data_IF_328404555171
#
_entry.id   IF_328404555171
#
_cell.length_a   1.000
_cell.length_b   1.000
_cell.length_c   1.000
_cell.angle_alpha   90.00
_cell.angle_beta   90.00
_cell.angle_gamma   90.00
#
_symmetry.space_group_name_H-M   'P 1'
#
loop_
_entity.id
_entity.type
_entity.pdbx_description
1 polymer ?
#
# COMPACT_ATOMS: atom_id res chain seq x y z
N UNK A 1 -20.38 -23.19 17.78
CA UNK A 1 -18.97 -22.42 17.41
C UNK A 1 -18.16 -23.38 16.24
N UNK A 2 -18.40 -22.46 14.97
CA UNK A 2 -17.26 -22.74 13.54
C UNK A 2 -15.70 -22.91 13.74
N UNK A 3 -15.10 -23.60 13.98
CA UNK A 3 -13.84 -23.26 14.05
C UNK A 3 -13.08 -22.21 13.12
N UNK A 4 -12.37 -21.09 13.31
CA UNK A 4 -12.40 -20.29 12.01
C UNK A 4 -11.24 -20.98 11.09
N UNK A 5 -10.95 -21.04 10.13
CA UNK A 5 -9.92 -21.39 9.37
C UNK A 5 -8.88 -20.91 9.73
N UNK A 6 -7.69 -21.35 10.25
CA UNK A 6 -6.56 -21.00 10.42
C UNK A 6 -5.90 -19.86 9.20
N UNK A 7 -5.44 -18.71 9.47
CA UNK A 7 -5.05 -17.37 8.93
C UNK A 7 -4.37 -17.88 8.08
N UNK A 8 -3.39 -19.35 8.05
CA UNK A 8 -1.90 -19.51 7.65
C UNK A 8 -2.44 -20.33 6.48
N UNK A 9 -3.79 -20.86 6.01
CA UNK A 9 -4.07 -21.54 5.38
C UNK A 9 -4.91 -20.79 3.83
N UNK A 10 -4.58 -19.49 3.91
CA UNK A 10 -5.30 -19.03 3.43
C UNK A 10 -4.37 -18.37 1.93
N UNK A 11 -4.68 -18.09 0.88
CA UNK A 11 -3.66 -18.06 -0.60
C UNK A 11 -2.77 -16.53 -0.38
N UNK A 12 -2.08 -17.11 -0.65
CA UNK A 12 -1.12 -15.68 -0.78
C UNK A 12 -2.06 -14.25 -1.18
N UNK A 13 -2.76 -14.57 -2.69
CA UNK A 13 -3.39 -13.56 -3.31
C UNK A 13 -4.94 -13.79 -3.16
N UNK A 14 -5.44 -13.95 -1.95
CA UNK A 14 -6.76 -14.03 -1.54
C UNK A 14 -7.44 -13.09 -1.37
N UNK A 15 -8.43 -12.82 -2.89
CA UNK A 15 -9.49 -11.45 -2.97
C UNK A 15 -10.49 -12.04 -2.17
N UNK A 16 -10.94 -10.78 -1.26
CA UNK A 16 -12.22 -10.81 -0.30
C UNK A 16 -12.62 -9.94 -0.46
N UNK A 17 -14.32 -9.56 0.27
CA UNK A 17 -15.13 -8.97 0.30
C UNK A 17 -14.51 -7.91 1.34
N UNK A 18 -14.76 -6.31 1.26
CA UNK A 18 -14.16 -5.23 2.12
C UNK A 18 -14.52 -5.76 3.67
N UNK A 19 -16.01 -6.20 3.97
CA UNK A 19 -16.35 -6.28 5.34
C UNK A 19 -15.61 -8.23 5.75
N UNK A 20 -15.27 -8.46 5.16
CA UNK A 20 -14.14 -9.82 5.12
C UNK A 20 -12.61 -9.70 5.71
N UNK A 21 -12.53 -8.20 5.02
CA UNK A 21 -11.27 -8.16 5.67
C UNK A 21 -10.54 -8.21 6.95
N UNK A 22 -9.82 -8.52 6.95
CA UNK A 22 -8.78 -8.63 8.62
C UNK A 22 -7.44 -8.57 8.31
N UNK A 23 -7.14 -7.60 9.51
CA UNK A 23 -6.04 -7.27 9.64
C UNK A 23 -4.98 -8.34 10.54
N UNK A 24 -3.18 -8.33 10.26
CA UNK A 24 -2.88 -9.43 10.80
C UNK A 24 -3.24 -10.04 12.47
N UNK A 25 -3.06 -10.92 12.60
CA UNK A 25 -3.57 -11.60 14.72
C UNK A 25 -2.86 -10.55 15.19
N UNK A 26 -1.66 -10.03 15.42
CA UNK A 26 -1.16 -9.93 15.84
C UNK A 26 -1.33 -7.98 15.80
N UNK A 27 -2.20 -7.52 15.58
CA UNK A 27 -2.37 -6.16 15.20
C UNK A 27 -3.43 -5.45 16.07
N UNK A 28 -3.55 -6.28 16.93
CA UNK A 28 -5.15 -5.64 18.08
C UNK A 28 -3.94 -5.77 19.37
N UNK A 29 -3.89 -4.06 19.41
CA UNK A 29 -4.50 -3.12 20.50
C UNK A 29 -3.48 -2.95 21.65
N UNK A 30 -2.19 -3.53 21.97
CA UNK A 30 -1.80 -3.38 23.16
C UNK A 30 0.08 -2.73 22.94
N UNK A 31 0.67 -3.39 22.22
CA UNK A 31 2.08 -3.13 22.56
C UNK A 31 2.73 -2.01 21.68
N UNK A 32 2.16 -1.65 20.33
CA UNK A 32 2.12 0.19 19.46
C UNK A 32 2.10 1.28 20.53
N UNK A 33 0.75 1.39 20.90
CA UNK A 33 0.62 2.53 22.19
C UNK A 33 1.91 3.27 22.89
N UNK A 34 2.65 1.79 23.59
CA UNK A 34 3.67 2.18 24.69
C UNK A 34 4.75 2.38 24.04
N UNK A 35 5.55 2.13 22.59
CA UNK A 35 6.75 2.06 22.36
C UNK A 35 7.01 3.41 21.61
N UNK A 36 5.43 4.05 21.41
CA UNK A 36 5.95 5.98 20.97
C UNK A 36 6.29 6.87 21.73
N UNK A 37 5.94 6.30 23.16
CA UNK A 37 6.05 7.61 24.40
C UNK A 37 7.26 7.20 24.78
N UNK A 38 8.10 6.56 24.60
CA UNK A 38 9.67 6.52 25.11
C UNK A 38 10.32 6.55 24.34
N UNK A 39 10.41 6.88 22.79
CA UNK A 39 11.37 7.15 22.57
C UNK A 39 11.62 8.85 22.36
N UNK A 40 11.22 9.70 22.88
CA UNK A 40 11.64 10.74 22.92
C UNK A 40 12.33 11.87 24.12
N UNK A 41 13.42 10.28 24.41
CA UNK A 41 14.56 10.99 25.64
C UNK A 41 15.34 10.16 25.54
N UNK A 42 15.95 9.89 24.51
CA UNK A 42 17.40 9.46 24.17
C UNK A 42 17.89 10.17 23.34
N UNK A 43 18.73 11.36 23.81
CA UNK A 43 20.04 11.88 23.66
C UNK A 43 20.85 10.64 24.68
N UNK A 44 21.84 10.21 23.73
CA UNK A 44 23.22 9.72 24.43
C UNK A 44 23.29 8.91 25.53
N UNK A 45 23.08 7.63 25.56
CA UNK A 45 23.95 6.09 26.11
C UNK A 45 22.96 5.33 26.93
N UNK A 46 23.25 4.40 27.58
CA UNK A 46 22.93 2.98 27.77
C UNK A 46 21.59 2.45 28.13
N UNK A 47 21.48 1.25 27.83
CA UNK A 47 20.33 0.24 28.11
C UNK A 47 19.16 0.47 27.46
N UNK A 48 18.21 -0.44 26.05
CA UNK A 48 18.54 -1.68 26.05
C UNK A 48 18.97 -1.98 24.83
N UNK A 49 20.14 -2.43 24.91
CA UNK A 49 20.40 -3.59 23.34
C UNK A 49 20.15 -4.74 24.22
N UNK A 50 19.13 -5.46 23.24
CA UNK A 50 19.14 -6.85 22.89
C UNK A 50 20.09 -6.63 22.31
N UNK A 51 21.63 -7.91 22.54
CA UNK A 51 22.77 -7.37 21.93
C UNK A 51 22.58 -7.90 20.45
N UNK A 52 22.84 -7.36 19.52
CA UNK A 52 22.32 -7.21 17.99
C UNK A 52 23.28 -8.53 17.89
N UNK A 53 23.15 -9.68 17.78
CA UNK A 53 24.38 -10.64 16.89
C UNK A 53 25.04 -10.71 15.99
N UNK A 54 24.87 -9.21 15.04
CA UNK A 54 25.61 -8.67 14.47
C UNK A 54 26.02 -7.41 14.09
N UNK A 55 26.58 -6.28 14.38
CA UNK A 55 26.80 -4.87 13.99
C UNK A 55 26.09 -4.63 12.61
N UNK A 56 25.43 -3.53 13.33
CA UNK A 56 25.27 -2.28 11.10
C UNK A 56 25.91 -1.93 11.00
N UNK A 57 27.23 -1.15 11.81
CA UNK A 57 28.37 -1.32 10.83
C UNK A 57 29.23 -2.56 10.02
N UNK A 58 28.88 -3.58 10.25
CA UNK A 58 29.67 -4.50 8.99
C UNK A 58 28.65 -4.85 8.39
N UNK A 59 27.70 -4.30 8.23
CA UNK A 59 27.01 -4.54 7.25
C UNK A 59 27.09 -3.05 6.45
N UNK A 60 26.14 -3.38 5.01
CA UNK A 60 26.29 -2.91 4.03
C UNK A 60 24.93 -2.25 3.39
N UNK A 61 24.26 -1.20 2.30
CA UNK A 61 23.06 -1.63 1.72
C UNK A 61 23.46 -2.48 0.60
N UNK A 62 22.84 -3.22 0.02
CA UNK A 62 23.49 -3.92 -1.39
C UNK A 62 22.96 -2.77 -2.78
N UNK A 63 23.59 -3.09 -3.54
CA UNK A 63 23.62 -2.61 -4.79
C UNK A 63 22.43 -2.50 -5.71
N UNK A 64 21.80 -1.56 -6.17
CA UNK A 64 20.33 -1.61 -6.73
C UNK A 64 19.92 -2.84 -7.49
N UNK A 65 21.43 -2.96 -8.63
CA UNK A 65 21.29 -4.51 -9.64
C UNK A 65 20.90 -5.39 -8.52
N UNK A 66 21.95 -5.86 -7.84
CA UNK A 66 21.80 -6.97 -6.79
C UNK A 66 20.57 -6.82 -6.12
N UNK A 67 20.03 -6.19 -5.51
CA UNK A 67 18.26 -5.96 -4.87
C UNK A 67 17.51 -6.08 -5.76
N UNK A 68 17.16 -5.23 -6.96
CA UNK A 68 16.57 -5.89 -8.35
C UNK A 68 16.44 -7.29 -8.47
N UNK A 69 17.54 -8.12 -8.83
CA UNK A 69 17.47 -9.38 -8.40
C UNK A 69 16.98 -10.14 -7.36
N UNK A 70 17.19 -9.66 -6.13
CA UNK A 70 16.86 -10.97 -4.81
C UNK A 70 15.37 -10.25 -4.34
N UNK A 71 14.65 -9.48 -4.78
CA UNK A 71 13.92 -8.74 -4.52
C UNK A 71 13.03 -8.09 -5.95
N UNK A 72 12.72 -8.67 -6.74
CA UNK A 72 12.05 -7.71 -7.87
C UNK A 72 10.77 -7.67 -8.14
N UNK A 73 10.42 -6.43 -8.53
CA UNK A 73 9.03 -5.66 -8.42
C UNK A 73 7.95 -6.80 -8.44
N UNK A 74 6.41 -6.57 -7.09
CA UNK A 74 5.80 -7.19 -7.20
C UNK A 74 4.97 -8.10 -8.74
N UNK A 75 4.89 -9.33 -8.88
CA UNK A 75 4.33 -9.62 -9.90
C UNK A 75 2.77 -9.72 -9.67
N UNK A 76 1.91 -8.99 -9.85
CA UNK A 76 0.35 -8.55 -9.88
C UNK A 76 -0.68 -9.79 -10.47
N UNK A 77 0.23 -10.51 -11.60
CA UNK A 77 -0.92 -11.17 -12.10
C UNK A 77 -1.39 -12.57 -11.57
N UNK A 78 -0.86 -12.86 -10.28
CA UNK A 78 -1.64 -14.05 -9.51
C UNK A 78 -3.29 -12.95 -8.89
N UNK A 79 -2.58 -11.57 -8.16
CA UNK A 79 -4.08 -11.15 -7.73
C UNK A 79 -5.13 -11.00 -8.54
N UNK A 80 -4.46 -10.30 -9.82
CA UNK A 80 -6.11 -10.28 -11.02
C UNK A 80 -6.55 -11.57 -11.61
N UNK A 81 -6.09 -12.52 -11.40
CA UNK A 81 -6.71 -13.98 -11.75
C UNK A 81 -7.26 -14.17 -10.39
N UNK A 82 -6.95 -14.13 -9.14
CA UNK A 82 -7.88 -14.13 -8.07
C UNK A 82 -9.16 -13.25 -8.02
N UNK A 83 -9.03 -11.99 -8.57
CA UNK A 83 -9.98 -11.12 -8.66
C UNK A 83 -10.81 -11.75 -9.37
N UNK A 84 -10.24 -12.09 -10.79
CA UNK A 84 -11.18 -12.59 -11.71
C UNK A 84 -12.29 -13.96 -11.27
N UNK A 85 -11.36 -14.58 -10.53
CA UNK A 85 -11.96 -15.71 -9.93
C UNK A 85 -12.96 -15.64 -9.22
N UNK A 86 -13.27 -14.53 -8.33
CA UNK A 86 -13.89 -13.66 -7.57
C UNK A 86 -15.29 -13.12 -8.16
N UNK A 87 -15.06 -12.43 -9.38
CA UNK A 87 -16.18 -11.89 -10.21
C UNK A 87 -16.76 -13.14 -10.91
N UNK A 88 -16.46 -14.05 -10.60
CA UNK A 88 -16.97 -15.48 -11.55
C UNK A 88 -18.15 -15.52 -10.85
N UNK A 89 -19.64 -15.13 -11.67
CA UNK A 89 -20.68 -15.59 -11.17
C UNK A 89 -21.53 -14.31 -10.34
N UNK A 90 -21.00 -13.19 -10.22
CA UNK A 90 -21.07 -11.67 -9.82
C UNK A 90 -22.06 -11.23 -11.13
N UNK A 91 -23.29 -10.86 -10.53
CA UNK A 91 -24.38 -10.21 -11.22
C UNK A 91 -24.38 -8.60 -11.06
N UNK A 92 -23.55 -7.76 -10.30
CA UNK A 92 -23.34 -6.71 -10.16
C UNK A 92 -23.04 -6.00 -11.48
N UNK A 93 -23.50 -5.07 -11.63
CA UNK A 93 -22.70 -4.25 -12.90
C UNK A 93 -21.72 -3.55 -12.45
N UNK A 94 -21.32 -3.05 -11.40
CA UNK A 94 -20.07 -2.26 -11.28
C UNK A 94 -20.06 -2.84 -9.78
N UNK A 95 -18.51 -2.99 -10.07
CA UNK A 95 -17.51 -4.09 -8.50
C UNK A 95 -16.24 -3.13 -8.41
N UNK A 96 -16.14 -2.60 -7.19
CA UNK A 96 -14.55 -2.05 -7.04
C UNK A 96 -13.65 -3.10 -6.33
N UNK A 97 -12.22 -3.00 -6.49
CA UNK A 97 -11.20 -3.35 -5.94
C UNK A 97 -10.64 -2.29 -5.55
N UNK A 98 -10.53 -2.31 -3.84
CA UNK A 98 -9.30 -1.53 -3.77
C UNK A 98 -8.39 -1.94 -2.93
N UNK A 99 -6.81 -0.91 -2.54
CA UNK A 99 -6.01 -1.31 -2.19
C UNK A 99 -5.03 -0.09 -1.42
N UNK A 100 -4.54 0.20 -0.43
CA UNK A 100 -4.03 1.31 -0.03
C UNK A 100 -3.04 1.16 -1.24
N UNK A 101 -2.19 2.53 -1.06
CA UNK A 101 -1.05 2.94 -1.83
C UNK A 101 -0.15 1.78 -1.66
N UNK A 102 0.64 1.80 -2.75
CA UNK A 102 1.77 1.00 -2.91
C UNK A 102 1.01 -0.51 -3.09
N UNK A 103 0.02 -0.64 -3.09
CA UNK A 103 -0.83 -2.26 -3.02
C UNK A 103 -1.25 -2.67 -4.37
N UNK A 104 -1.11 -1.95 -5.36
CA UNK A 104 -1.42 -2.46 -7.23
C UNK A 104 -2.54 -2.64 -7.49
N UNK A 105 -3.90 -2.01 -7.05
CA UNK A 105 -4.81 -1.94 -7.64
C UNK A 105 -4.83 -1.71 -9.46
N UNK A 106 -4.30 -0.63 -9.21
CA UNK A 106 -4.04 -0.01 -10.50
C UNK A 106 -3.49 -1.00 -11.97
N UNK A 107 -2.15 -2.41 -11.26
CA UNK A 107 -1.96 -3.44 -12.29
C UNK A 107 -2.78 -4.53 -12.05
N UNK A 108 -3.86 -4.58 -11.28
CA UNK A 108 -4.36 -5.77 -11.00
C UNK A 108 -5.53 -5.53 -11.75
N UNK A 109 -6.05 -4.20 -11.69
CA UNK A 109 -7.46 -4.42 -12.37
C UNK A 109 -6.96 -3.99 -14.02
N UNK A 110 -5.87 -3.57 -14.56
CA UNK A 110 -5.36 -3.31 -15.82
C UNK A 110 -5.21 -4.43 -16.49
N UNK A 111 -4.35 -5.19 -16.04
CA UNK A 111 -4.10 -7.08 -16.12
C UNK A 111 -5.25 -8.04 -15.90
N UNK A 112 -6.39 -7.56 -15.49
CA UNK A 112 -7.46 -8.24 -15.45
C UNK A 112 -8.59 -7.56 -16.81
N UNK A 113 -8.98 -6.29 -16.86
CA UNK A 113 -9.15 -6.39 -18.14
C UNK A 113 -8.41 -6.41 -19.37
N UNK A 114 -7.27 -6.73 -19.40
CA UNK A 114 -6.38 -6.87 -20.50
C UNK A 114 -6.63 -8.18 -21.13
N UNK A 115 -6.64 -9.10 -19.43
CA UNK A 115 -6.86 -10.26 -19.74
C UNK A 115 -8.32 -10.91 -20.31
N UNK A 116 -9.64 -10.23 -20.43
CA UNK A 116 -10.47 -9.91 -20.73
C UNK A 116 -11.20 -9.09 -22.25
N UNK A 117 -10.30 -9.11 -22.63
CA UNK A 117 -10.12 -7.55 -23.91
C UNK A 117 -11.21 -6.65 -23.57
N UNK A 118 -11.05 -6.13 -22.17
CA UNK A 118 -11.98 -4.88 -21.92
C UNK A 118 -11.27 -3.46 -21.75
N UNK A 119 -11.77 -2.31 -22.09
CA UNK A 119 -11.07 -1.03 -22.78
C UNK A 119 -10.99 -0.44 -21.10
N UNK A 120 -9.90 -0.13 -21.07
CA UNK A 120 -8.91 0.80 -19.47
C UNK A 120 -10.11 2.12 -19.79
N UNK A 121 -10.40 2.69 -19.59
CA UNK A 121 -11.14 3.78 -19.73
C UNK A 121 -9.72 5.03 -19.36
N UNK A 122 -9.85 5.98 -19.73
CA UNK A 122 -8.65 6.78 -19.55
C UNK A 122 -8.90 8.40 -18.69
N UNK A 123 -8.13 8.53 -17.74
CA UNK A 123 -8.78 9.71 -16.68
C UNK A 123 -9.00 11.01 -17.54
N UNK A 124 -9.59 11.79 -17.35
CA UNK A 124 -10.09 12.97 -17.66
C UNK A 124 -8.87 14.11 -17.50
N UNK A 125 -8.95 15.02 -18.28
CA UNK A 125 -7.59 16.39 -18.44
C UNK A 125 -7.39 16.77 -17.21
N UNK A 126 -6.33 17.69 -16.63
CA UNK A 126 -6.43 18.70 -15.84
C UNK A 126 -7.42 19.43 -15.60
N UNK A 127 -7.70 19.93 -16.98
CA UNK A 127 -8.54 21.30 -17.58
C UNK A 127 -10.39 20.76 -17.04
N UNK A 128 -10.74 19.19 -17.91
CA UNK A 128 -12.25 18.42 -17.44
C UNK A 128 -12.16 18.73 -16.12
N UNK A 129 -11.10 18.21 -15.45
CA UNK A 129 -11.41 18.01 -13.69
C UNK A 129 -11.38 19.10 -12.98
N UNK A 130 -10.91 20.17 -13.53
CA UNK A 130 -10.58 21.35 -12.87
C UNK A 130 -12.49 22.16 -13.05
N UNK A 131 -12.52 22.42 -14.22
CA UNK A 131 -13.67 23.21 -14.87
C UNK A 131 -15.29 22.43 -14.40
N UNK A 132 -15.15 20.89 -13.74
CA UNK A 132 -15.91 20.44 -13.72
C UNK A 132 -16.77 19.90 -15.12
N UNK A 133 -16.05 19.27 -15.95
CA UNK A 133 -16.38 19.53 -17.29
C UNK A 133 -17.16 17.50 -16.85
N UNK A 134 -18.04 17.32 -17.64
CA UNK A 134 -18.86 16.14 -17.68
C UNK A 134 -19.12 15.51 -19.15
N UNK A 135 -18.16 16.64 -19.81
CA UNK A 135 -18.40 15.75 -21.32
C UNK A 135 -17.86 14.15 -21.40
N UNK A 136 -16.73 14.26 -20.20
CA UNK A 136 -15.87 12.93 -20.61
C UNK A 136 -16.41 11.50 -20.25
N UNK A 137 -17.54 12.05 -19.65
CA UNK A 137 -18.68 10.86 -19.01
C UNK A 137 -19.39 9.84 -20.44
N UNK A 138 -19.59 11.05 -21.67
CA UNK A 138 -20.05 10.25 -22.78
C UNK A 138 -19.19 10.02 -23.72
N UNK A 139 -17.85 10.01 -23.37
CA UNK A 139 -16.73 9.14 -23.70
C UNK A 139 -17.08 7.60 -23.27
N UNK A 140 -17.31 7.57 -22.11
CA UNK A 140 -17.38 6.05 -21.26
C UNK A 140 -18.87 5.16 -21.99
N UNK A 141 -19.80 6.05 -22.40
CA UNK A 141 -21.22 5.52 -22.61
C UNK A 141 -21.40 4.78 -23.71
N UNK A 142 -20.25 4.64 -24.55
CA UNK A 142 -19.85 3.85 -25.98
C UNK A 142 -19.94 2.25 -25.04
N UNK A 143 -19.02 2.29 -24.31
CA UNK A 143 -18.53 0.54 -23.82
C UNK A 143 -19.64 0.15 -22.65
N UNK A 144 -19.38 -1.22 -23.08
CA UNK A 144 -20.45 -2.12 -22.43
C UNK A 144 -19.92 -2.86 -21.28
N UNK A 145 -18.72 -2.91 -21.28
CA UNK A 145 -17.51 -3.72 -20.94
C UNK A 145 -15.95 -2.89 -20.52
N UNK A 146 -15.78 -2.35 -19.26
CA UNK A 146 -14.79 -1.34 -18.95
C UNK A 146 -14.34 -1.67 -17.60
N UNK A 147 -12.77 -0.94 -17.51
CA UNK A 147 -11.97 -0.74 -16.26
C UNK A 147 -11.87 0.54 -16.21
N UNK A 148 -11.87 0.43 -14.84
CA UNK A 148 -11.13 1.60 -14.07
C UNK A 148 -9.97 1.95 -13.64
N UNK A 149 -8.41 1.24 -13.85
CA UNK A 149 -8.17 1.04 -13.29
C UNK A 149 -7.22 2.12 -11.92
N UNK A 150 -7.50 2.97 -11.90
CA UNK A 150 -7.51 4.23 -10.87
C UNK A 150 -8.61 5.46 -11.03
N UNK A 151 -9.64 5.26 -10.23
CA UNK A 151 -10.85 6.01 -10.18
C UNK A 151 -9.89 7.53 -9.32
N UNK A 152 -9.04 7.62 -8.24
CA UNK A 152 -8.48 8.93 -7.92
C UNK A 152 -7.68 10.11 -9.05
N UNK A 153 -7.53 9.28 -10.01
CA UNK A 153 -7.01 10.11 -10.77
C UNK A 153 -8.06 10.73 -12.04
N UNK A 154 -9.59 10.54 -11.42
CA UNK A 154 -11.13 10.86 -11.91
C UNK A 154 -11.57 12.22 -11.39
N UNK A 155 -10.96 13.38 -10.50
CA UNK A 155 -11.72 14.08 -9.47
C UNK A 155 -10.20 14.93 -8.53
N UNK A 156 -10.52 15.96 -8.33
CA UNK A 156 -9.80 16.86 -7.31
C UNK A 156 -11.16 17.33 -6.31
N UNK A 157 -10.55 17.46 -5.18
CA UNK A 157 -10.99 17.44 -4.03
C UNK A 157 -12.06 18.83 -3.89
N UNK A 158 -12.30 19.45 -4.69
CA UNK A 158 -13.03 20.74 -4.73
C UNK A 158 -14.23 20.90 -5.38
N UNK A 159 -15.26 21.71 -5.47
CA UNK A 159 -16.69 21.53 -5.94
C UNK A 159 -17.06 21.49 -6.76
N UNK A 160 -16.33 21.91 -7.86
CA UNK A 160 -16.24 21.91 -9.49
C UNK A 160 -15.53 20.23 -10.06
N UNK A 161 -14.44 20.00 -9.18
CA UNK A 161 -13.39 18.92 -9.14
C UNK A 161 -14.04 17.64 -9.21
N UNK A 162 -15.49 17.42 -8.08
CA UNK A 162 -15.59 16.17 -8.30
C UNK A 162 -17.01 16.07 -8.94
N UNK A 163 -18.17 17.02 -10.30
CA UNK A 163 -18.90 16.89 -10.37
C UNK A 163 -18.76 15.64 -11.82
N UNK A 164 -17.84 15.58 -12.59
CA UNK A 164 -17.40 14.46 -13.30
C UNK A 164 -17.64 13.33 -12.80
N UNK A 165 -17.18 12.77 -11.56
CA UNK A 165 -16.72 11.52 -11.17
C UNK A 165 -18.51 11.18 -10.16
N UNK A 166 -18.78 12.85 -10.00
CA UNK A 166 -20.72 11.88 -9.34
C UNK A 166 -21.36 11.30 -10.24
N UNK A 167 -21.38 12.47 -11.51
CA UNK A 167 -22.15 11.68 -12.78
C UNK A 167 -21.77 10.42 -13.29
N UNK A 168 -20.09 10.54 -13.49
CA UNK A 168 -19.75 8.97 -13.65
C UNK A 168 -20.44 8.20 -13.14
N UNK A 169 -19.81 8.03 -11.68
CA UNK A 169 -20.87 6.79 -10.81
C UNK A 169 -21.97 6.34 -10.79
N UNK A 170 -22.44 7.63 -10.81
CA UNK A 170 -24.50 7.78 -10.93
C UNK A 170 -24.70 6.78 -12.30
N UNK A 171 -24.08 7.22 -13.44
CA UNK A 171 -24.43 6.71 -14.79
C UNK A 171 -23.67 4.73 -14.72
N UNK A 172 -22.53 4.58 -14.02
CA UNK A 172 -22.36 3.66 -13.53
C UNK A 172 -23.22 2.89 -12.38
N UNK A 173 -23.26 2.95 -11.48
CA UNK A 173 -23.90 2.41 -10.41
C UNK A 173 -25.54 2.02 -11.01
N UNK A 174 -26.14 3.18 -11.53
CA UNK A 174 -27.24 2.85 -12.15
C UNK A 174 -27.65 2.05 -13.23
N UNK A 175 -25.99 1.40 -14.10
CA UNK A 175 -26.29 0.23 -14.93
C UNK A 175 -26.02 1.33 -16.73
N UNK A 176 -26.40 2.29 -16.53
CA UNK A 176 -26.17 3.23 -17.82
C UNK A 176 -24.75 3.34 -18.47
N UNK A 177 -23.73 3.49 -18.20
CA UNK A 177 -22.37 2.41 -18.40
C UNK A 177 -22.04 1.12 -18.94
N UNK A 178 -23.07 0.01 -18.90
CA UNK A 178 -23.10 -1.43 -18.65
C UNK A 178 -22.06 -1.91 -17.58
N UNK A 179 -21.57 -2.53 -17.73
CA UNK A 179 -20.64 -3.46 -16.90
C UNK A 179 -19.14 -2.88 -16.52
N UNK A 180 -18.30 -2.62 -15.60
CA UNK A 180 -17.29 -2.58 -15.23
C UNK A 180 -16.36 -2.93 -13.64
N UNK A 181 -15.58 -2.79 -13.97
CA UNK A 181 -14.34 -2.74 -12.73
C UNK A 181 -13.60 -1.99 -12.29
N UNK A 182 -13.92 -1.21 -11.12
CA UNK A 182 -13.11 0.09 -10.80
C UNK A 182 -11.94 -0.26 -9.54
N UNK A 183 -10.58 -0.26 -10.29
CA UNK A 183 -9.44 0.31 -9.11
C UNK A 183 -9.56 1.24 -8.46
N UNK A 184 -9.40 1.81 -7.51
CA UNK A 184 -9.53 2.75 -6.39
C UNK A 184 -8.41 2.45 -5.50
N UNK A 185 -7.65 3.15 -5.09
CA UNK A 185 -7.15 3.74 -4.09
C UNK A 185 -7.93 3.72 -2.80
N UNK A 186 -7.68 3.34 -1.64
CA UNK A 186 -8.15 3.03 -0.54
C UNK A 186 -9.31 4.48 0.06
N UNK A 187 -8.03 5.21 0.17
CA UNK A 187 -8.03 6.74 0.56
C UNK A 187 -9.33 7.32 -0.04
N UNK A 188 -9.12 7.42 -1.72
CA UNK A 188 -10.23 7.99 -2.33
C UNK A 188 -11.56 7.12 -2.50
N UNK A 189 -11.54 6.25 -2.01
CA UNK A 189 -12.58 5.00 -2.00
C UNK A 189 -13.50 5.76 -0.64
N UNK A 190 -12.97 5.60 0.25
CA UNK A 190 -13.21 6.44 1.53
C UNK A 190 -13.82 7.98 1.65
N UNK A 191 -13.15 8.69 1.01
CA UNK A 191 -13.64 10.09 0.52
C UNK A 191 -14.75 10.22 -0.22
N UNK A 192 -14.75 9.39 -1.26
CA UNK A 192 -15.93 9.22 -2.45
C UNK A 192 -17.16 8.87 -1.76
N UNK A 193 -17.13 7.91 -0.75
CA UNK A 193 -18.31 7.28 0.10
C UNK A 193 -18.50 8.45 0.70
N UNK A 194 -17.86 9.37 1.64
CA UNK A 194 -18.37 10.42 2.31
C UNK A 194 -19.01 11.55 1.37
N UNK A 195 -18.31 11.81 0.43
CA UNK A 195 -18.51 13.16 -0.43
C UNK A 195 -20.00 12.67 -1.76
N UNK A 196 -20.02 11.58 -2.31
CA UNK A 196 -20.45 11.26 -3.03
C UNK A 196 -21.71 9.63 -2.75
N UNK A 197 -21.12 9.33 -1.74
CA UNK A 197 -22.17 8.07 -1.34
C UNK A 197 -22.26 6.74 -2.44
N UNK A 198 -21.23 5.90 -2.39
CA UNK A 198 -21.35 5.11 -3.91
C UNK A 198 -21.65 3.55 -2.71
N UNK A 199 -22.70 3.65 -2.22
CA UNK A 199 -22.75 2.42 -1.58
C UNK A 199 -23.59 1.68 -2.22
N UNK A 200 -23.52 0.20 -1.98
CA UNK A 200 -24.58 -0.50 -3.06
C UNK A 200 -23.80 -1.40 -4.30
N UNK A 201 -22.56 -0.87 -4.22
CA UNK A 201 -21.78 -1.86 -5.08
C UNK A 201 -20.44 -2.51 -4.24
N UNK A 202 -20.25 -3.84 -4.70
CA UNK A 202 -19.43 -4.94 -4.09
C UNK A 202 -18.62 -4.52 -3.90
N UNK A 203 -17.32 -4.13 -3.03
CA UNK A 203 -15.74 -3.91 -3.21
C UNK A 203 -15.58 -4.88 -2.40
N UNK A 204 -14.01 -5.67 -2.87
CA UNK A 204 -13.47 -6.33 -2.96
C UNK A 204 -11.55 -5.85 -2.58
N UNK A 205 -11.20 -6.42 -2.24
CA UNK A 205 -9.72 -6.19 -1.45
C UNK A 205 -8.59 -7.12 -1.39
N UNK A 206 -7.48 -7.10 -1.58
CA UNK A 206 -6.61 -8.27 -0.88
C UNK A 206 -7.00 -8.66 0.87
N UNK A 207 -6.74 -10.18 0.52
CA UNK A 207 -6.87 -10.36 2.17
C UNK A 207 -5.15 -9.99 2.89
N UNK A 208 -5.13 -9.29 4.04
CA UNK A 208 -4.04 -8.98 4.50
C UNK A 208 -2.72 -10.38 4.76
N UNK A 209 -1.74 -10.23 4.33
CA UNK A 209 -0.70 -11.31 4.72
C UNK A 209 0.14 -11.56 6.06
N UNK A 210 -0.21 -12.68 6.63
CA UNK A 210 0.58 -12.71 8.05
C UNK A 210 2.32 -13.34 7.36
N UNK A 211 3.04 -13.29 8.71
CA UNK A 211 4.31 -13.03 8.92
C UNK A 211 4.87 -14.48 8.32
N UNK A 212 3.66 -15.70 8.23
CA UNK A 212 4.48 -16.99 7.12
C UNK A 212 4.29 -16.81 6.04
N UNK A 213 3.05 -16.10 5.37
CA UNK A 213 2.80 -15.74 3.93
C UNK A 213 3.88 -14.98 3.23
N UNK A 214 3.95 -13.47 3.97
CA UNK A 214 5.20 -12.81 3.33
C UNK A 214 6.29 -14.03 3.86
N UNK A 215 6.94 -14.69 4.98
CA UNK A 215 8.08 -15.58 4.58
C UNK A 215 8.34 -16.49 3.29
N UNK A 216 6.88 -17.06 2.90
CA UNK A 216 6.54 -18.01 1.41
C UNK A 216 6.67 -17.31 0.52
N UNK A 217 6.15 -16.01 0.77
CA UNK A 217 6.28 -14.74 -0.67
C UNK A 217 8.04 -14.75 -1.04
N UNK A 218 8.31 -13.99 0.39
CA UNK A 218 9.63 -13.45 -0.02
C UNK A 218 10.95 -14.86 -0.39
N UNK A 219 10.72 -15.88 0.33
CA UNK A 219 11.34 -16.81 -0.58
C UNK A 219 11.34 -16.82 -1.85
N UNK A 220 10.33 -16.97 -2.14
CA UNK A 220 9.63 -17.87 -3.60
C UNK A 220 10.70 -16.42 -4.48
N UNK A 221 10.11 -15.52 -4.22
CA UNK A 221 10.88 -14.59 -5.14
C UNK A 221 12.22 -14.21 -5.66
N UNK A 222 13.07 -14.68 -3.84
CA UNK A 222 14.60 -14.56 -3.85
C UNK A 222 14.98 -15.84 -4.62
N UNK A 223 14.40 -16.71 -4.89
CA UNK A 223 15.12 -18.15 -5.63
C UNK A 223 15.30 -17.79 -6.80
N UNK A 224 16.62 -18.33 -6.83
CA UNK A 224 16.98 -18.37 -8.09
C UNK A 224 17.94 -19.70 -8.30
N UNK A 225 17.89 -20.07 -9.30
CA UNK A 225 18.32 -22.16 -9.72
C UNK A 225 17.58 -22.61 -8.30
N UNK A 226 16.98 -22.72 -8.03
CA UNK A 226 16.20 -23.70 -7.13
C UNK A 226 16.50 -23.47 -5.83
N UNK A 227 17.13 -22.48 -5.73
CA UNK A 227 17.94 -22.11 -3.90
C UNK A 227 17.69 -20.77 -3.65
N UNK A 228 16.67 -21.00 -1.95
CA UNK A 228 16.48 -19.15 -1.64
C UNK A 228 17.69 -18.93 -1.16
N UNK A 229 17.89 -17.57 -1.01
CA UNK A 229 19.02 -17.31 -0.30
C UNK A 229 18.70 -17.06 1.03
N UNK A 230 20.26 -17.13 1.79
CA UNK A 230 19.90 -17.32 3.49
C UNK A 230 20.27 -16.07 3.90
N UNK A 231 18.72 -15.64 4.47
CA UNK A 231 18.97 -14.60 5.18
C UNK A 231 18.81 -14.67 6.54
N UNK A 232 19.34 -13.83 7.20
CA UNK A 232 20.01 -14.04 8.62
C UNK A 232 19.76 -12.53 9.47
N UNK A 233 18.42 -12.40 10.80
CA UNK A 233 18.34 -11.36 11.31
C UNK A 233 19.76 -10.67 12.16
N UNK A 234 19.81 -9.60 12.25
CA UNK A 234 20.57 -9.18 12.95
C UNK A 234 20.55 -9.33 14.65
N UNK A 235 18.95 -9.20 14.85
CA UNK A 235 18.67 -9.05 16.18
C UNK A 235 19.00 -10.74 17.05
N UNK A 236 18.49 -11.96 16.35
CA UNK A 236 18.67 -13.10 16.83
C UNK A 236 19.91 -14.05 16.22
N UNK A 237 20.23 -13.62 14.91
CA UNK A 237 20.82 -14.68 14.16
C UNK A 237 20.48 -15.58 13.21
N UNK A 238 19.46 -15.73 13.87
CA UNK A 238 18.44 -17.09 13.14
C UNK A 238 17.92 -16.61 11.66
N UNK A 239 17.77 -17.45 10.85
CA UNK A 239 17.56 -17.65 9.15
C UNK A 239 15.75 -17.23 9.46
N UNK A 240 15.62 -15.81 8.64
CA UNK A 240 14.48 -15.39 8.26
C UNK A 240 13.51 -15.96 7.36
N UNK A 241 14.05 -16.55 6.74
CA UNK A 241 13.29 -17.27 4.60
C UNK A 241 13.21 -18.82 5.60
N UNK A 242 11.97 -19.22 5.94
CA UNK A 242 12.19 -20.59 6.01
C UNK A 242 11.50 -21.32 5.18
N UNK A 243 12.80 -22.57 4.07
CA UNK A 243 12.09 -22.70 3.25
C UNK A 243 11.00 -24.19 3.28
N UNK A 244 10.37 -24.69 2.92
CA UNK A 244 9.09 -25.00 3.42
C UNK A 244 9.56 -26.95 3.65
N UNK A 245 8.65 -27.01 5.18
CA UNK A 245 8.80 -28.27 5.46
C UNK A 245 9.33 -29.57 5.63
N UNK A 246 10.45 -29.40 6.31
CA UNK A 246 11.07 -30.44 6.57
C UNK A 246 10.16 -30.64 8.25
N UNK A 247 10.08 -31.69 8.13
CA UNK A 247 9.54 -32.82 9.36
C UNK A 247 9.44 -32.51 10.27
N UNK A 248 8.38 -32.65 11.08
CA UNK A 248 8.69 -32.23 13.28
C UNK A 248 9.02 -31.57 13.57
N UNK A 249 8.10 -30.62 14.35
CA UNK A 249 8.14 -30.17 15.76
C UNK A 249 8.64 -28.77 16.10
N UNK A 250 7.41 -27.88 16.11
CA UNK A 250 7.76 -26.32 16.94
C UNK A 250 8.20 -25.39 15.55
N UNK A 251 7.34 -25.34 14.52
CA UNK A 251 7.32 -24.16 13.95
C UNK A 251 6.84 -22.94 14.67
N UNK A 252 8.03 -22.38 15.16
CA UNK A 252 7.40 -21.04 16.10
C UNK A 252 7.54 -19.80 15.66
N UNK A 253 6.49 -19.25 15.15
CA UNK A 253 6.19 -17.81 14.03
C UNK A 253 7.13 -17.31 13.90
N UNK A 254 7.59 -16.80 12.78
CA UNK A 254 8.72 -15.93 12.44
C UNK A 254 8.46 -14.52 13.21
N UNK A 255 8.86 -14.02 14.44
CA UNK A 255 8.68 -12.83 14.70
C UNK A 255 8.95 -11.48 14.15
N UNK A 256 9.58 -11.46 13.39
CA UNK A 256 10.46 -10.44 12.39
C UNK A 256 9.23 -10.27 11.24
N UNK A 257 9.15 -11.27 10.64
CA UNK A 257 7.93 -10.87 9.80
C UNK A 257 6.35 -10.73 9.96
N UNK A 258 6.24 -11.42 11.40
CA UNK A 258 4.71 -11.16 12.35
C UNK A 258 5.07 -9.69 12.77
N UNK A 259 5.78 -9.08 13.04
CA UNK A 259 6.25 -7.83 13.32
C UNK A 259 5.87 -6.88 11.71
N UNK A 260 6.84 -7.21 10.92
CA UNK A 260 6.62 -6.64 9.45
C UNK A 260 5.27 -6.87 9.22
N UNK A 261 4.64 -7.50 9.02
CA UNK A 261 3.23 -8.22 8.77
C UNK A 261 1.85 -6.61 9.39
N UNK A 262 2.21 -7.01 11.25
CA UNK A 262 2.02 -5.81 11.72
C UNK A 262 2.09 -4.72 11.88
N UNK A 263 3.12 -3.77 11.31
CA UNK A 263 3.39 -2.78 11.47
C UNK A 263 2.99 -2.60 9.34
N UNK A 264 2.98 -3.40 8.28
CA UNK A 264 2.81 -2.86 7.29
C UNK A 264 1.02 -3.22 6.78
N UNK A 265 0.06 -3.63 8.07
CA UNK A 265 -1.29 -4.34 8.59
C UNK A 265 -1.26 -5.10 7.36
N UNK A 266 -0.17 -6.14 6.83
CA UNK A 266 -0.13 -7.18 6.27
C UNK A 266 -0.40 -6.88 4.69
N UNK A 267 -0.13 -5.67 3.83
CA UNK A 267 -0.32 -4.82 3.20
C UNK A 267 1.11 -5.31 2.69
N UNK A 268 1.22 -6.26 1.13
CA UNK A 268 2.47 -6.64 0.45
C UNK A 268 3.06 -6.12 -0.01
N UNK A 269 2.31 -4.69 -0.80
CA UNK A 269 3.26 -3.73 -1.46
C UNK A 269 4.32 -2.82 -0.40
N UNK A 270 3.52 -2.61 0.61
CA UNK A 270 4.45 -1.87 2.03
C UNK A 270 5.63 -3.10 2.38
N UNK A 271 5.00 -3.97 2.50
CA UNK A 271 6.23 -5.07 3.19
C UNK A 271 7.26 -5.26 2.43
N UNK A 272 7.15 -5.06 1.40
CA UNK A 272 8.28 -5.26 -0.08
C UNK A 272 8.88 -4.50 0.04
N UNK A 273 8.37 -3.73 0.44
CA UNK A 273 9.58 -2.06 0.68
C UNK A 273 10.07 -2.18 1.27
N UNK A 274 9.64 -2.17 3.16
CA UNK A 274 10.25 -2.51 4.10
C UNK A 274 11.66 -3.61 3.86
N UNK A 275 10.98 -4.68 3.49
CA UNK A 275 11.70 -5.64 3.43
C UNK A 275 13.42 -5.52 2.38
N UNK A 276 13.06 -4.88 1.54
CA UNK A 276 14.35 -4.15 0.22
C UNK A 276 14.91 -3.46 1.32
N UNK A 277 14.66 -2.34 1.87
CA UNK A 277 15.16 -1.46 1.94
C UNK A 277 16.12 -2.39 3.66
N UNK A 278 15.49 -2.99 4.29
CA UNK A 278 16.08 -3.69 5.42
C UNK A 278 17.13 -4.75 5.08
N UNK A 279 17.23 -5.27 3.66
CA UNK A 279 18.34 -6.06 3.57
C UNK A 279 19.90 -5.47 3.42
N UNK A 280 20.70 -6.38 4.09
CA UNK A 280 21.74 -5.80 3.72
C UNK A 280 23.36 -6.85 3.54
N UNK A 281 24.13 -6.94 3.22
CA UNK A 281 25.17 -7.65 2.85
C UNK A 281 26.66 -7.41 3.77
N UNK A 282 27.43 -8.43 3.81
CA UNK A 282 28.54 -7.96 4.64
C UNK A 282 29.37 -7.04 4.35
N UNK A 283 30.25 -6.37 5.02
CA UNK A 283 31.06 -5.47 4.19
C UNK A 283 32.32 -6.40 3.81
N UNK A 284 32.44 -7.45 4.91
CA UNK A 284 33.85 -7.77 4.11
C UNK A 284 33.80 -9.60 3.03
N UNK A 285 34.85 -9.38 2.69
CA UNK A 285 34.65 -10.57 1.16
C UNK A 285 34.07 -11.91 1.40
N UNK A 286 33.02 -12.50 2.82
CA UNK A 286 32.88 -13.22 3.24
C UNK A 286 31.74 -13.64 3.01
N UNK A 287 31.27 -14.86 2.24
CA UNK A 287 30.11 -15.06 1.48
C UNK A 287 28.72 -14.40 1.81
N UNK A 288 27.85 -15.13 1.15
CA UNK A 288 26.72 -14.93 0.48
C UNK A 288 25.42 -14.31 1.16
N UNK A 289 26.33 -14.87 2.39
CA UNK A 289 25.08 -14.57 3.60
C UNK A 289 23.74 -13.18 3.64
N UNK A 290 23.19 -12.85 3.37
CA UNK A 290 21.87 -11.52 3.67
C UNK A 290 21.62 -11.46 4.76
N UNK A 291 21.88 -10.54 5.62
CA UNK A 291 21.09 -10.11 7.03
C UNK A 291 20.35 -9.35 6.67
N UNK A 292 19.39 -8.87 7.60
CA UNK A 292 17.65 -8.54 8.10
C UNK A 292 18.13 -7.32 9.02
N UNK A 293 18.42 -6.14 8.74
CA UNK A 293 18.74 -5.12 9.77
C UNK A 293 16.96 -5.18 10.34
N UNK A 294 16.95 -5.17 12.22
CA UNK A 294 15.63 -5.11 12.65
C UNK A 294 15.14 -4.23 13.14
N UNK A 295 15.33 -2.95 12.58
CA UNK A 295 14.89 -1.43 12.84
C UNK A 295 13.68 -1.28 11.31
N UNK A 296 13.29 -0.84 11.69
CA UNK A 296 11.87 -0.26 10.51
C UNK A 296 12.29 1.21 10.35
N UNK A 297 13.02 1.36 8.83
CA UNK A 297 13.53 2.16 8.54
C UNK A 297 11.78 3.81 8.58
N UNK A 298 11.84 4.30 9.30
CA UNK A 298 10.45 4.83 9.57
C UNK A 298 11.49 6.61 9.20
N UNK A 299 10.17 7.29 8.55
CA UNK A 299 10.50 8.69 8.52
C UNK A 299 9.56 9.21 9.60
N UNK A 300 10.31 10.09 10.62
CA UNK A 300 10.06 10.56 12.05
C UNK A 300 9.09 11.97 11.75
N UNK A 301 7.73 11.78 11.66
CA UNK A 301 6.73 12.79 11.46
C UNK A 301 6.47 13.53 13.01
N UNK A 302 6.97 14.30 13.27
CA UNK A 302 6.65 15.04 14.71
C UNK A 302 5.37 15.14 14.91
N UNK A 303 4.54 14.89 15.96
CA UNK A 303 3.56 15.29 16.68
C UNK A 303 2.61 16.26 16.10
N UNK A 304 3.96 17.67 16.04
CA UNK A 304 3.95 19.35 16.20
C UNK A 304 3.92 19.19 14.30
N UNK A 305 3.70 18.25 13.53
CA UNK A 305 3.56 18.84 11.83
C UNK A 305 2.64 19.87 11.74
N UNK A 306 2.55 20.59 11.12
CA UNK A 306 1.90 21.87 11.01
C UNK A 306 0.60 21.45 10.14
N UNK A 307 -0.95 22.02 10.18
CA UNK A 307 -1.85 21.77 9.69
C UNK A 307 -1.64 21.92 7.74
N UNK A 308 -1.01 22.77 7.92
CA UNK A 308 -0.77 22.59 6.04
C UNK A 308 0.04 21.46 5.84
N UNK A 309 0.67 21.04 6.21
CA UNK A 309 1.53 19.59 6.32
C UNK A 309 0.74 18.44 5.86
N UNK A 310 -0.02 18.78 7.04
CA UNK A 310 -1.09 17.52 7.33
C UNK A 310 -2.46 17.25 6.23
N UNK A 311 -2.84 18.68 5.80
CA UNK A 311 -3.48 18.54 4.86
C UNK A 311 -3.02 18.52 3.04
N UNK A 312 -1.73 18.61 3.39
CA UNK A 312 -1.00 17.94 1.80
C UNK A 312 -0.97 16.31 2.40
N UNK A 313 -0.58 15.84 3.21
CA UNK A 313 -0.48 14.29 3.10
C UNK A 313 -2.23 13.77 2.93
N UNK A 314 -2.79 14.73 3.39
CA UNK A 314 -4.12 14.09 3.30
C UNK A 314 -4.72 13.87 1.50
N UNK A 315 -4.33 14.92 1.34
CA UNK A 315 -4.25 15.81 -0.52
C UNK A 315 -3.62 14.38 -1.38
N UNK A 316 -2.32 14.38 -1.10
CA UNK A 316 -2.09 12.92 -1.57
C UNK A 316 -2.41 11.69 -1.86
N UNK A 317 -2.48 11.29 -0.23
CA UNK A 317 -3.52 9.76 -0.18
C UNK A 317 -4.48 10.00 -0.74
N UNK A 318 -5.73 10.90 -0.86
CA UNK A 318 -6.89 10.64 -1.57
C UNK A 318 -6.78 10.81 -3.01
N UNK A 319 -5.63 11.24 -3.84
CA UNK A 319 -5.74 11.83 -4.90
C UNK A 319 -4.46 10.38 -5.72
N UNK A 320 -4.15 9.86 -4.58
CA UNK A 320 -3.45 8.54 -5.29
C UNK A 320 -1.81 9.20 -5.99
N UNK A 321 -1.49 10.36 -5.01
CA UNK A 321 -0.56 11.37 -5.72
C UNK A 321 -0.54 12.52 -6.57
N UNK A 322 -0.35 14.01 -6.43
CA UNK A 322 -0.49 14.90 -7.66
C UNK A 322 0.59 15.59 -7.76
N UNK A 323 0.51 16.69 -9.03
CA UNK A 323 1.55 17.47 -9.22
C UNK A 323 1.30 18.68 -8.48
N UNK A 324 2.56 19.66 -8.43
CA UNK A 324 2.18 21.49 -7.61
C UNK A 324 1.32 21.63 -8.12
N UNK A 325 0.62 22.33 -9.54
CA UNK A 325 -0.84 22.65 -9.97
C UNK A 325 -1.77 22.09 -9.40
N UNK A 326 -1.99 21.00 -9.36
CA UNK A 326 -3.19 20.14 -8.87
C UNK A 326 -3.46 20.23 -7.44
N UNK A 327 -2.25 20.30 -6.68
CA UNK A 327 -1.90 20.25 -5.55
C UNK A 327 -2.65 21.44 -4.92
N UNK A 328 -2.01 22.57 -5.45
CA UNK A 328 -2.91 24.28 -5.95
C UNK A 328 -3.76 24.49 -5.78
N UNK A 329 -4.73 23.84 -6.37
CA UNK A 329 -6.24 23.54 -6.77
C UNK A 329 -7.42 22.94 -5.57
N UNK A 330 -6.30 21.65 -4.84
CA UNK A 330 -7.09 20.85 -3.68
C UNK A 330 -6.95 21.26 -2.18
N UNK A 331 -5.80 22.40 -2.09
CA UNK A 331 -5.49 23.35 -1.01
C UNK A 331 -6.13 24.41 -0.63
N UNK A 332 -6.52 24.49 0.78
CA UNK A 332 -7.61 25.76 0.94
C UNK A 332 -6.22 27.08 1.24
N UNK A 333 -4.51 26.72 0.53
CA UNK A 333 -4.02 27.64 0.71
C UNK A 333 -3.14 28.10 -0.06
N UNK A 334 -2.50 29.13 -0.01
CA UNK A 334 -1.88 29.82 -1.42
C UNK A 334 -1.01 29.22 -1.87
N UNK A 335 -0.15 28.77 -3.32
CA UNK A 335 0.33 28.17 -4.07
C UNK A 335 1.41 28.08 -3.40
N UNK A 336 2.42 29.12 -2.65
CA UNK A 336 4.05 29.23 -1.66
C UNK A 336 3.52 28.49 -0.92
N UNK A 337 2.82 28.59 -0.21
CA UNK A 337 2.29 27.82 1.05
C UNK A 337 2.24 26.34 0.70
N UNK A 338 1.45 25.37 0.05
CA UNK A 338 1.30 24.31 -0.18
C UNK A 338 2.81 23.95 -0.50
N UNK A 339 3.47 24.64 -2.00
CA UNK A 339 4.92 24.38 -2.31
C UNK A 339 5.77 24.32 -1.32
N UNK A 340 5.60 24.95 -0.18
CA UNK A 340 6.83 25.00 0.97
C UNK A 340 6.58 24.01 1.78
N UNK A 341 5.41 23.80 2.17
CA UNK A 341 5.04 22.10 2.62
C UNK A 341 5.34 20.74 2.40
N UNK A 342 5.11 21.09 0.74
CA UNK A 342 5.30 19.72 0.29
C UNK A 342 7.18 19.47 0.06
N UNK A 343 7.71 20.94 0.14
CA UNK A 343 9.61 20.58 0.06
C UNK A 343 10.03 20.43 0.93
N UNK A 344 9.33 20.66 2.23
CA UNK A 344 9.78 20.28 3.83
C UNK A 344 9.40 19.34 3.57
N UNK A 345 8.26 18.05 2.90
CA UNK A 345 8.48 17.10 3.21
C UNK A 345 8.88 16.03 2.78
N UNK A 346 9.57 16.52 1.39
CA UNK A 346 9.95 15.99 0.34
C UNK A 346 12.13 16.33 0.92
N UNK A 347 12.31 17.57 1.51
CA UNK A 347 13.53 16.90 1.98
C UNK A 347 13.59 16.05 3.48
N UNK A 348 13.09 15.97 4.01
CA UNK A 348 12.39 14.67 5.03
C UNK A 348 12.36 13.43 4.84
N UNK A 349 12.16 12.99 3.25
CA UNK A 349 12.04 11.56 2.40
C UNK A 349 10.65 11.38 2.99
N UNK A 350 9.44 11.91 3.13
CA UNK A 350 8.46 11.39 3.53
C UNK A 350 7.30 11.48 2.50
N UNK A 351 7.42 12.28 1.30
CA UNK A 351 6.84 12.42 0.21
C UNK A 351 8.59 12.28 -1.01
N UNK A 352 8.46 11.91 -2.20
CA UNK A 352 8.60 11.63 -3.39
C UNK A 352 7.73 11.76 -4.57
N UNK A 353 8.60 12.22 -5.66
CA UNK A 353 7.92 12.18 -7.19
C UNK A 353 8.11 11.20 -8.26
N UNK A 354 6.96 10.54 -8.58
CA UNK A 354 7.06 9.77 -9.45
C UNK A 354 6.18 10.16 -10.35
N UNK A 355 6.72 9.48 -11.65
CA UNK A 355 5.64 10.03 -12.73
C UNK A 355 5.27 11.36 -12.86
N UNK A 356 6.13 12.18 -12.05
CA UNK A 356 5.79 13.73 -12.58
C UNK A 356 4.59 13.85 -11.34
N UNK A 357 4.08 13.08 -10.22
CA UNK A 357 3.28 13.40 -9.05
C UNK A 357 4.29 12.75 -7.92
N UNK A 358 3.53 14.04 -6.60
CA UNK A 358 4.02 13.76 -5.74
C UNK A 358 2.78 12.66 -4.86
N UNK A 359 3.81 11.97 -4.31
CA UNK A 359 2.98 10.56 -3.21
C UNK A 359 3.75 10.43 -1.92
N UNK A 360 3.08 10.09 -1.16
CA UNK A 360 3.71 9.39 0.33
C UNK A 360 4.95 8.17 0.10
N UNK A 361 5.75 8.21 0.54
CA UNK A 361 7.14 7.48 0.14
C UNK A 361 6.33 5.90 1.34
N UNK A 362 6.76 4.63 0.60
CA UNK A 362 5.66 3.69 1.27
C UNK A 362 6.36 3.67 2.53
N UNK A 363 7.18 3.73 2.96
CA UNK A 363 8.20 3.57 4.21
C UNK A 363 7.86 4.82 5.40
N UNK A 364 7.16 5.92 4.62
CA UNK A 364 6.45 7.08 5.55
C UNK A 364 4.92 6.68 5.33
N UNK A 365 4.50 5.78 4.82
CA UNK A 365 2.79 5.71 4.47
C UNK A 365 2.15 5.20 6.13
N UNK A 366 2.71 4.30 6.80
CA UNK A 366 2.34 4.02 8.54
C UNK A 366 2.30 4.94 9.18
N UNK A 367 3.27 5.97 9.11
CA UNK A 367 3.60 7.17 10.21
C UNK A 367 2.52 7.96 9.64
N UNK A 368 2.17 8.63 8.22
CA UNK A 368 1.56 9.03 8.08
C UNK A 368 -0.15 9.03 8.21
N UNK A 369 -0.22 7.78 8.20
CA UNK A 369 -1.77 7.17 8.16
C UNK A 369 -1.77 7.43 9.73
N UNK A 370 -0.86 7.09 10.91
CA UNK A 370 -1.15 7.37 12.51
C UNK A 370 -1.25 8.93 12.23
N UNK A 371 -0.73 9.73 11.92
CA UNK A 371 -0.68 11.09 12.20
C UNK A 371 -2.41 11.54 12.08
N UNK A 372 -2.56 11.00 11.12
CA UNK A 372 -3.96 11.72 10.34
C UNK A 372 -5.15 11.27 11.05
N UNK A 373 -4.74 9.81 11.55
CA UNK A 373 -5.85 9.16 12.30
C UNK A 373 -6.14 9.81 13.93
N UNK A 374 -4.47 10.08 14.44
CA UNK A 374 -4.91 10.55 15.43
C UNK A 374 -5.21 12.11 15.48
N UNK A 375 -5.05 12.86 14.49
CA UNK A 375 -6.08 14.27 14.49
C UNK A 375 -7.45 14.40 13.58
N UNK A 376 -7.85 12.72 14.12
CA UNK A 376 -9.25 12.75 13.57
C UNK A 376 -9.64 13.48 12.04
N UNK A 377 -8.45 13.19 10.88
CA UNK A 377 -9.24 12.98 9.84
C UNK A 377 -9.59 11.66 9.24
N UNK A 378 -10.55 11.82 7.50
CA UNK A 378 -10.67 10.52 7.53
C UNK A 378 -9.51 9.79 6.53
N UNK A 379 -9.59 8.02 7.22
CA UNK A 379 -8.45 7.48 6.85
C UNK A 379 -8.99 6.28 6.63
N UNK A 380 -8.50 5.34 5.68
CA UNK A 380 -8.83 4.16 4.59
C UNK A 380 -9.70 3.52 5.52
N UNK A 381 -10.47 2.40 4.83
CA UNK A 381 -11.28 1.26 5.47
C UNK A 381 -9.63 0.06 5.73
N UNK A 382 -8.80 0.06 5.03
CA UNK A 382 -7.71 -1.29 5.08
C UNK A 382 -6.77 -1.09 6.52
#
# INVERSE_FOLDING_TARGET
MGEQPSSADTPLWAVVELDQFRTPEQTQASQWRRSFRSASTWLVGKNSAEQQVKEEHELRALPEVRLAHLVPPIDWAPAARALAQQLKGQQALVTFFITPPHSGHVSVVSQWAEQHHFACLPPPTLSELAEGDTQWVERCANQREWAVPALERYFLRHTQGIQGVREFLERALSGRLGQGVIGCDSWAYAYLQEVVGIEGAPVFTLQSMEGEQLSQYFAKIATHEGQSPLVYSTRTGKPVLTESATQHGDKAPNKELQRLAAHCRGHIGLAWHYWRERLREPTADDEEALWLVDALAEAELSTDTGDIATLVLHALLVHGGLDDHSLGKVLPFSHHEALNARLALQRKGIVSSSEGRWQITPLSYASVRQLLESRNYLVDPL
#
